data_IF_631162639645
#
_entry.id   IF_631162639645
#
_cell.length_a   1.000
_cell.length_b   1.000
_cell.length_c   1.000
_cell.angle_alpha   90.00
_cell.angle_beta   90.00
_cell.angle_gamma   90.00
#
_symmetry.space_group_name_H-M   'P 1'
#
loop_
_entity.id
_entity.type
_entity.pdbx_description
1 polymer ?
#
# COMPACT_ATOMS: atom_id res chain seq x y z
N UNK A 1 2.43 14.28 7.56
CA UNK A 1 3.22 14.79 7.64
C UNK A 1 4.26 15.35 6.05
N UNK A 2 4.41 16.10 5.42
CA UNK A 2 5.12 15.83 3.94
C UNK A 2 6.76 16.53 4.39
N UNK A 3 7.72 15.83 3.82
CA UNK A 3 9.30 17.07 3.39
C UNK A 3 9.14 17.70 2.27
N UNK A 4 9.52 18.95 2.55
CA UNK A 4 9.47 19.75 1.43
C UNK A 4 11.18 19.85 1.20
N UNK A 5 11.01 19.60 0.09
CA UNK A 5 12.46 20.77 -0.73
C UNK A 5 12.51 21.80 -1.34
N UNK A 6 13.20 22.22 -1.86
CA UNK A 6 13.62 23.59 -2.48
C UNK A 6 14.58 23.48 -4.07
N UNK A 7 14.02 23.57 -4.68
CA UNK A 7 14.59 23.24 -6.25
C UNK A 7 16.13 24.42 -6.33
N UNK A 8 17.22 23.58 -5.91
CA UNK A 8 18.38 24.86 -6.28
C UNK A 8 18.35 25.41 -4.58
N UNK A 9 17.82 24.75 -3.95
CA UNK A 9 17.86 25.85 -2.66
C UNK A 9 17.02 26.98 -2.29
N UNK A 10 16.35 27.68 -3.32
CA UNK A 10 15.44 28.63 -3.43
C UNK A 10 14.09 28.45 -2.58
N UNK A 11 13.95 29.12 -1.89
CA UNK A 11 12.73 28.95 -0.65
C UNK A 11 11.27 29.36 -1.43
N UNK A 12 11.81 29.98 -2.61
CA UNK A 12 10.26 30.19 -3.40
C UNK A 12 9.96 29.30 -4.23
N UNK A 13 10.61 28.46 -4.40
CA UNK A 13 10.39 26.89 -5.40
C UNK A 13 10.32 25.52 -4.15
N UNK A 14 8.96 25.96 -3.76
CA UNK A 14 8.98 24.33 -3.02
C UNK A 14 8.32 23.50 -4.17
N UNK A 15 8.90 21.91 -3.21
CA UNK A 15 8.39 20.64 -3.76
C UNK A 15 8.39 19.87 -2.99
N UNK A 16 7.08 19.02 -2.79
CA UNK A 16 7.09 17.83 -2.02
C UNK A 16 7.60 17.10 -2.76
N UNK A 17 8.52 16.20 -1.69
CA UNK A 17 9.07 14.69 -2.25
C UNK A 17 8.84 13.79 -1.21
N UNK A 18 8.43 13.65 -0.23
CA UNK A 18 8.33 12.80 0.63
C UNK A 18 6.69 12.88 1.89
N UNK A 19 6.33 11.59 2.20
CA UNK A 19 5.48 11.76 3.13
C UNK A 19 5.98 10.99 4.30
N UNK A 20 5.44 11.53 5.56
CA UNK A 20 6.60 10.73 6.87
C UNK A 20 4.78 10.52 7.52
N UNK A 21 5.59 9.68 8.53
CA UNK A 21 4.37 8.92 9.41
C UNK A 21 4.63 9.47 10.86
N UNK A 22 3.90 9.56 11.52
CA UNK A 22 4.05 10.47 13.21
C UNK A 22 3.00 10.06 14.06
N UNK A 23 2.95 10.77 15.26
CA UNK A 23 2.16 10.18 16.16
C UNK A 23 0.22 9.79 15.91
N UNK A 24 0.18 11.02 15.22
CA UNK A 24 -1.39 11.47 14.65
C UNK A 24 -1.62 10.54 13.18
N UNK A 25 -0.54 10.71 12.59
CA UNK A 25 -0.96 9.98 10.84
C UNK A 25 -0.13 8.82 11.18
N UNK A 26 -0.15 7.38 11.92
CA UNK A 26 0.21 6.10 12.10
C UNK A 26 0.51 5.66 11.05
N UNK A 27 1.94 4.36 10.78
CA UNK A 27 1.77 3.66 10.18
C UNK A 27 0.86 2.31 9.95
N UNK A 28 0.43 2.04 8.96
CA UNK A 28 -0.69 1.28 8.53
C UNK A 28 -1.30 0.18 9.29
N UNK A 29 0.29 -0.47 9.85
CA UNK A 29 0.69 -2.35 10.76
C UNK A 29 1.24 -1.55 12.05
N UNK A 30 0.90 -1.97 13.08
CA UNK A 30 1.50 -1.64 14.32
C UNK A 30 2.76 -2.50 14.43
N UNK A 31 4.01 -1.41 14.36
CA UNK A 31 5.77 -1.71 14.14
C UNK A 31 6.12 -2.01 16.07
N UNK A 32 7.26 -2.32 16.24
CA UNK A 32 8.01 -3.83 14.92
C UNK A 32 7.07 -4.77 15.03
N UNK A 33 5.90 -5.23 15.25
CA UNK A 33 5.35 -6.95 15.58
C UNK A 33 5.31 -6.95 13.79
N UNK A 34 4.49 -6.05 12.87
CA UNK A 34 4.84 -6.24 11.77
C UNK A 34 5.83 -5.59 10.65
N UNK A 35 7.05 -5.60 10.94
CA UNK A 35 8.33 -5.31 10.17
C UNK A 35 8.77 -5.93 8.65
N UNK A 36 8.29 -7.35 8.41
CA UNK A 36 7.99 -7.51 7.38
C UNK A 36 7.08 -7.15 6.34
N UNK A 37 6.01 -6.65 6.57
CA UNK A 37 4.88 -6.02 5.51
C UNK A 37 5.62 -4.72 4.97
N UNK A 38 5.26 -4.92 3.74
CA UNK A 38 5.45 -3.61 2.75
C UNK A 38 3.78 -3.48 1.94
N UNK A 39 3.65 -2.22 2.43
CA UNK A 39 1.76 -2.16 2.11
C UNK A 39 2.04 -0.75 1.54
N UNK A 40 0.42 -0.66 0.08
CA UNK A 40 0.22 0.30 -0.13
C UNK A 40 -1.21 0.36 0.37
N UNK A 41 -1.77 0.83 1.06
CA UNK A 41 -2.65 1.31 1.74
C UNK A 41 -3.35 2.39 1.59
N UNK A 42 -4.49 2.48 0.88
CA UNK A 42 -5.50 3.61 0.78
C UNK A 42 -6.30 3.83 1.84
N UNK A 43 -7.16 4.95 2.11
CA UNK A 43 -8.65 5.16 3.11
C UNK A 43 -9.66 5.70 1.49
N UNK A 44 -10.69 5.35 1.62
CA UNK A 44 -12.07 6.35 0.85
C UNK A 44 -11.94 7.27 1.65
N UNK A 45 -12.58 8.68 0.11
CA UNK A 45 -12.41 9.73 1.24
C UNK A 45 -13.75 10.16 1.23
N UNK A 46 -13.78 11.61 1.25
CA UNK A 46 -15.12 12.37 1.80
C UNK A 46 -15.72 11.75 3.27
N UNK A 47 -15.02 11.30 4.55
CA UNK A 47 -15.99 11.07 5.66
C UNK A 47 -15.85 9.81 5.72
N UNK A 48 -14.64 9.31 5.27
CA UNK A 48 -13.88 7.12 5.13
C UNK A 48 -14.78 6.26 6.09
N UNK A 49 -14.87 5.41 5.39
CA UNK A 49 -15.07 4.17 6.02
C UNK A 49 -14.67 2.90 5.33
N UNK A 50 -13.69 2.53 4.78
CA UNK A 50 -13.15 1.71 3.69
C UNK A 50 -11.48 1.76 3.37
N UNK A 51 -11.36 0.63 2.85
CA UNK A 51 -9.67 0.73 2.33
C UNK A 51 -9.52 -0.10 1.02
N UNK A 52 -8.33 0.49 -0.24
CA UNK A 52 -8.21 -0.40 -0.75
C UNK A 52 -6.46 -1.23 -0.09
N UNK A 53 -6.10 -1.89 -0.61
CA UNK A 53 -5.11 -2.87 -0.14
C UNK A 53 -4.18 -3.68 -0.75
N UNK A 54 -2.74 -3.59 -1.37
CA UNK A 54 -1.82 -4.48 -1.99
C UNK A 54 -0.95 -4.35 -1.02
N UNK A 55 -0.55 -5.65 0.34
CA UNK A 55 0.43 -5.99 0.76
C UNK A 55 0.80 -6.99 1.04
N UNK A 56 2.74 -7.20 0.95
CA UNK A 56 3.17 -8.47 0.69
C UNK A 56 3.79 -8.53 2.42
N UNK A 57 3.64 -9.85 2.40
CA UNK A 57 4.51 -10.12 4.02
C UNK A 57 5.56 -10.78 3.76
N UNK A 58 6.79 -10.91 4.28
CA UNK A 58 8.17 -11.32 3.66
C UNK A 58 8.52 -12.11 4.51
N UNK A 59 7.76 -12.61 6.40
CA UNK A 59 8.14 -13.37 7.09
C UNK A 59 7.91 -14.70 6.60
N UNK A 60 9.31 -15.33 6.72
CA UNK A 60 10.03 -16.93 6.35
C UNK A 60 8.67 -17.86 7.21
N UNK A 61 8.11 -18.82 5.74
CA UNK A 61 7.45 -20.13 6.36
C UNK A 61 5.82 -19.41 6.24
N UNK A 62 5.55 -18.08 6.39
CA UNK A 62 4.34 -17.17 5.94
C UNK A 62 4.13 -15.99 5.18
N UNK A 63 5.07 -16.35 4.23
CA UNK A 63 5.04 -15.65 3.18
C UNK A 63 3.21 -15.37 2.34
N UNK A 64 2.63 -14.07 2.10
CA UNK A 64 1.92 -13.94 1.41
C UNK A 64 1.76 -12.68 0.66
N UNK A 65 0.90 -12.62 -0.18
CA UNK A 65 0.51 -11.50 -1.15
C UNK A 65 -0.93 -11.43 -0.68
N UNK A 66 -1.50 -10.19 -0.34
CA UNK A 66 -3.11 -10.02 0.01
C UNK A 66 -3.44 -8.90 -0.94
N UNK A 67 -4.07 -9.04 -1.70
CA UNK A 67 -5.29 -7.78 -2.26
C UNK A 67 -6.63 -7.70 -2.09
N UNK A 68 -6.78 -6.35 -1.89
CA UNK A 68 -8.35 -5.66 -1.11
C UNK A 68 -8.91 -4.49 -1.91
N UNK A 69 -9.66 -4.82 -2.66
CA UNK A 69 -10.84 -4.35 -3.06
C UNK A 69 -11.44 -4.09 -1.81
N UNK A 70 -12.07 -2.41 -1.91
CA UNK A 70 -13.70 -2.09 -1.16
C UNK A 70 -14.57 -2.46 -1.61
N UNK A 71 -14.82 -2.19 -2.78
CA UNK A 71 -15.87 -2.36 -3.87
C UNK A 71 -16.03 -3.60 -4.72
N UNK A 72 -15.61 -2.46 -5.98
CA UNK A 72 -15.32 -3.36 -7.32
C UNK A 72 -13.92 -4.06 -7.72
N UNK A 73 -13.56 -5.13 -8.35
CA UNK A 73 -12.12 -5.48 -8.73
C UNK A 73 -12.30 -5.93 -10.23
N UNK A 74 -11.90 -4.63 -11.04
CA UNK A 74 -12.15 -5.12 -12.51
C UNK A 74 -10.79 -5.41 -12.84
N UNK A 75 -10.52 -6.79 -13.47
CA UNK A 75 -9.12 -7.00 -14.28
C UNK A 75 -9.64 -7.33 -15.65
N UNK A 76 -8.52 -6.48 -16.45
CA UNK A 76 -8.91 -6.32 -17.71
C UNK A 76 -7.19 -7.11 -18.45
N UNK A 77 -7.61 -8.20 -19.06
CA UNK A 77 -6.58 -8.88 -19.63
C UNK A 77 -7.01 -8.92 -21.53
N UNK A 78 -5.70 -8.33 -22.21
CA UNK A 78 -6.31 -7.98 -23.67
C UNK A 78 -5.66 -9.40 -24.65
N UNK A 79 -4.91 -10.19 -23.63
CA UNK A 79 -4.29 -11.71 -24.23
C UNK A 79 -4.73 -12.84 -23.61
N UNK A 80 -3.72 -13.06 -22.59
CA UNK A 80 -3.71 -14.28 -22.07
C UNK A 80 -3.62 -13.94 -20.06
N UNK A 81 -4.14 -14.53 -19.64
CA UNK A 81 -4.32 -14.83 -18.13
C UNK A 81 -4.13 -15.85 -17.86
N UNK A 82 -2.60 -15.94 -17.38
CA UNK A 82 -1.99 -17.98 -17.02
C UNK A 82 -2.38 -17.89 -15.11
N UNK A 83 -2.52 -18.57 -14.43
CA UNK A 83 -2.50 -18.89 -13.01
C UNK A 83 -2.11 -20.41 -12.99
N UNK A 84 -1.02 -20.51 -11.85
CA UNK A 84 -1.13 -21.40 -11.65
C UNK A 84 -1.06 -21.84 -10.19
N UNK A 85 -1.66 -22.73 -9.74
CA UNK A 85 -1.33 -22.96 -8.12
C UNK A 85 -0.68 -24.04 -7.18
N UNK A 86 -0.17 -23.92 -6.96
CA UNK A 86 1.09 -24.98 -6.65
C UNK A 86 0.44 -26.18 -5.73
N UNK A 87 -0.72 -25.38 -4.73
CA UNK A 87 -1.54 -25.81 -4.00
C UNK A 87 -2.90 -25.98 -4.00
N UNK A 88 -4.02 -25.37 -3.15
CA UNK A 88 -5.44 -25.47 -2.93
C UNK A 88 -5.30 -23.96 -4.02
N UNK A 89 -6.75 -23.64 -4.38
CA UNK A 89 -7.63 -22.69 -4.54
C UNK A 89 -8.99 -22.78 -4.25
N UNK A 90 -9.44 -21.81 -3.32
CA UNK A 90 -10.55 -21.64 -3.00
C UNK A 90 -10.98 -20.29 -3.58
N UNK A 91 -12.43 -20.86 -4.29
CA UNK A 91 -13.36 -20.11 -5.19
C UNK A 91 -14.62 -19.79 -4.17
#
# INVERSE_FOLDING_TARGET
>A
EVLVTFLEGDPDQPLISGCLYHKENTVPYALPANKTRSTFKTLSSMGGGGYNELRIEDKKGQEQIYLHAQRDWDENIEHDQKIRVGNERHD
#
